data_IF_808148887780
#
_entry.id   IF_808148887780
#
_cell.length_a   1.000
_cell.length_b   1.000
_cell.length_c   1.000
_cell.angle_alpha   90.00
_cell.angle_beta   90.00
_cell.angle_gamma   90.00
#
_symmetry.space_group_name_H-M   'P 1'
#
loop_
_entity.id
_entity.type
_entity.pdbx_description
1 polymer ?
#
# COMPACT_ATOMS: atom_id res chain seq x y z
N UNK A 1 -9.64 -2.32 -11.64
CA UNK A 1 -9.17 -2.53 -10.49
C UNK A 1 -7.75 -2.70 -10.41
N UNK A 2 -6.69 -1.58 -9.69
CA UNK A 2 -5.62 -1.73 -9.57
C UNK A 2 -4.97 -1.56 -8.31
N UNK A 3 -4.34 -2.63 -7.86
CA UNK A 3 -3.92 -3.24 -6.31
C UNK A 3 -2.19 -2.53 -6.31
N UNK A 4 -1.40 -1.71 -5.58
CA UNK A 4 -0.33 -1.56 -5.44
C UNK A 4 0.11 -2.05 -4.24
N UNK A 5 1.07 -2.87 -4.19
CA UNK A 5 1.74 -3.75 -2.98
C UNK A 5 2.39 -2.77 -2.61
N UNK A 6 3.44 -2.96 -1.05
CA UNK A 6 4.63 -2.90 -0.86
C UNK A 6 4.53 -3.70 0.48
N UNK A 7 5.98 -4.33 0.67
CA UNK A 7 7.05 -5.15 1.93
C UNK A 7 7.97 -4.45 1.90
N UNK A 8 8.33 -4.18 3.49
CA UNK A 8 10.16 -3.29 3.52
C UNK A 8 10.99 -4.53 3.31
N UNK A 9 10.61 -6.14 3.17
CA UNK A 9 11.57 -6.65 2.81
C UNK A 9 12.24 -6.98 1.60
N UNK A 10 11.38 -6.43 0.75
CA UNK A 10 11.63 -6.00 -0.56
C UNK A 10 11.06 -7.73 -1.34
N UNK A 11 10.38 -8.99 -0.67
CA UNK A 11 9.48 -9.68 -1.15
C UNK A 11 8.05 -9.66 -1.29
N UNK A 12 7.14 -8.80 -2.37
CA UNK A 12 5.84 -8.96 -2.79
C UNK A 12 5.19 -10.02 -3.28
N UNK A 13 6.67 -11.19 -3.79
CA UNK A 13 6.09 -11.96 -4.82
C UNK A 13 5.10 -13.08 -4.16
N UNK A 14 4.86 -13.60 -2.47
CA UNK A 14 3.84 -13.98 -2.32
C UNK A 14 1.98 -13.53 -2.66
N UNK A 15 2.35 -11.88 -1.66
CA UNK A 15 1.35 -11.50 -1.75
C UNK A 15 0.56 -11.02 -3.84
N UNK A 16 1.51 -10.59 -4.58
CA UNK A 16 1.71 -10.68 -5.79
C UNK A 16 0.35 -12.32 -6.46
N UNK A 17 1.23 -13.25 -6.36
CA UNK A 17 0.94 -14.46 -6.57
C UNK A 17 -0.55 -14.91 -6.37
N UNK A 18 -0.68 -14.81 -4.69
CA UNK A 18 -2.19 -14.68 -3.98
C UNK A 18 -3.13 -13.91 -4.64
N UNK A 19 -3.01 -12.35 -4.79
CA UNK A 19 -4.01 -11.56 -5.74
C UNK A 19 -4.06 -11.90 -7.17
N UNK A 20 -3.03 -12.41 -7.81
CA UNK A 20 -3.29 -12.97 -9.50
C UNK A 20 -4.00 -14.06 -8.99
N UNK A 21 -4.18 -15.21 -8.47
CA UNK A 21 -4.93 -16.02 -8.00
C UNK A 21 -6.55 -15.54 -7.29
N UNK A 22 -6.43 -14.72 -6.58
CA UNK A 22 -7.85 -14.54 -6.46
C UNK A 22 -8.43 -13.45 -6.80
N UNK A 23 -7.79 -12.52 -7.51
CA UNK A 23 -8.44 -11.57 -8.36
C UNK A 23 -7.66 -11.29 -9.77
N UNK A 24 -8.01 -12.77 -10.73
CA UNK A 24 -7.37 -12.46 -12.15
C UNK A 24 -7.49 -11.15 -12.92
N UNK A 25 -8.28 -10.42 -12.80
CA UNK A 25 -8.37 -9.34 -13.25
C UNK A 25 -8.12 -7.84 -12.81
N UNK A 26 -7.34 -7.92 -11.82
CA UNK A 26 -6.79 -6.69 -10.83
C UNK A 26 -5.48 -7.21 -11.66
N UNK A 27 -5.38 -5.31 -11.76
CA UNK A 27 -4.07 -4.84 -12.28
C UNK A 27 -3.47 -4.69 -10.91
N UNK A 28 -1.87 -5.15 -10.79
CA UNK A 28 -1.22 -5.70 -10.00
C UNK A 28 0.31 -5.01 -9.60
N UNK A 29 0.35 -3.94 -9.17
CA UNK A 29 2.27 -3.46 -8.82
C UNK A 29 2.81 -3.29 -7.82
N UNK A 30 3.72 -2.99 -7.78
CA UNK A 30 4.94 -3.13 -6.42
C UNK A 30 5.20 -1.36 -6.51
N UNK A 31 4.77 -0.75 -5.60
CA UNK A 31 5.44 0.52 -4.97
C UNK A 31 6.85 0.50 -5.06
N UNK A 32 7.28 1.79 -5.72
CA UNK A 32 8.74 1.85 -6.09
C UNK A 32 9.17 3.21 -5.24
N UNK A 33 9.93 3.73 -4.57
CA UNK A 33 10.08 5.60 -4.08
C UNK A 33 10.52 6.39 -5.56
N UNK A 34 9.76 7.42 -5.36
CA UNK A 34 9.33 8.42 -6.98
C UNK A 34 8.31 7.84 -7.18
N UNK A 35 7.80 6.77 -7.49
CA UNK A 35 6.68 6.10 -8.80
C UNK A 35 5.38 6.56 -8.50
N UNK A 36 4.73 7.67 -8.63
CA UNK A 36 3.71 7.87 -8.15
C UNK A 36 2.83 7.25 -9.16
N UNK A 37 2.17 6.16 -9.05
CA UNK A 37 1.50 5.38 -9.77
C UNK A 37 -0.33 5.51 -9.03
N UNK A 38 -0.67 5.99 -9.74
CA UNK A 38 -2.57 5.87 -9.22
C UNK A 38 -3.20 4.62 -8.90
N UNK A 39 -3.62 4.15 -7.86
CA UNK A 39 -4.27 3.34 -7.50
C UNK A 39 -5.69 2.84 -6.98
N UNK A 40 -6.42 1.79 -6.93
CA UNK A 40 -7.86 2.03 -6.55
C UNK A 40 -6.88 1.56 -5.07
N UNK A 41 -6.61 0.80 -4.63
CA UNK A 41 -6.40 -0.06 -3.45
C UNK A 41 -5.14 -0.26 -3.07
N UNK A 42 -4.04 -0.03 -1.46
CA UNK A 42 -2.81 -0.10 -1.46
C UNK A 42 -2.89 -1.12 0.08
N UNK A 43 -2.01 -2.38 -0.69
CA UNK A 43 -2.12 -3.74 0.54
C UNK A 43 -0.68 -3.17 0.96
N UNK A 44 -0.18 -2.73 2.32
CA UNK A 44 1.01 -2.67 2.69
C UNK A 44 1.23 -2.92 4.37
N UNK A 45 2.69 -3.32 4.35
CA UNK A 45 3.18 -4.14 5.98
C UNK A 45 4.27 -2.43 5.96
N UNK A 46 3.93 -1.99 7.08
CA UNK A 46 4.90 -0.78 7.82
C UNK A 46 5.48 0.26 6.41
N UNK A 47 4.35 1.01 5.75
CA UNK A 47 5.27 1.62 4.66
C UNK A 47 5.55 2.60 4.85
N UNK A 48 6.47 3.45 3.82
CA UNK A 48 6.85 5.04 4.40
C UNK A 48 6.00 5.89 4.09
N UNK A 49 6.22 6.58 4.60
CA UNK A 49 5.08 8.00 4.30
C UNK A 49 5.11 8.24 3.07
N UNK A 50 5.83 8.51 2.21
CA UNK A 50 5.70 8.82 1.15
C UNK A 50 5.02 8.21 0.16
N UNK A 51 4.53 6.97 0.16
CA UNK A 51 3.61 5.82 -0.69
C UNK A 51 2.28 6.28 -0.07
N UNK A 52 1.91 6.78 1.05
CA UNK A 52 0.38 6.97 1.37
C UNK A 52 0.40 8.57 1.29
N UNK A 53 1.38 9.66 1.48
CA UNK A 53 0.90 11.00 1.55
C UNK A 53 0.27 11.33 0.25
N UNK A 54 -0.77 12.16 0.54
CA UNK A 54 -1.44 12.99 -0.95
C UNK A 54 -2.06 11.85 -2.13
N UNK A 55 -1.79 10.90 -1.33
CA UNK A 55 -2.84 9.77 -2.25
C UNK A 55 -4.30 9.79 -2.18
N UNK A 56 -5.02 10.65 -3.33
CA UNK A 56 -6.78 10.72 -3.37
C UNK A 56 -7.33 10.34 -3.93
N UNK A 57 -6.81 9.11 -4.57
CA UNK A 57 -7.22 7.80 -5.77
C UNK A 57 -7.52 6.68 -5.24
N UNK A 58 -6.69 6.66 -3.68
CA UNK A 58 -7.14 5.34 -3.04
C UNK A 58 -8.58 5.16 -2.42
N UNK A 59 -9.25 4.25 -2.49
CA UNK A 59 -10.12 3.85 -1.79
C UNK A 59 -10.44 3.08 -0.47
N UNK A 60 -8.85 2.67 -0.58
CA UNK A 60 -9.21 1.89 1.06
C UNK A 60 -7.61 1.55 0.75
N UNK A 61 -7.42 1.67 2.40
CA UNK A 61 -5.57 0.83 2.40
C UNK A 61 -5.97 -0.35 3.39
N UNK A 62 -5.39 -1.47 2.85
CA UNK A 62 -5.26 -2.75 3.72
C UNK A 62 -3.74 -3.07 4.39
N UNK A 63 -3.69 -3.43 5.67
CA UNK A 63 -2.90 -3.51 6.70
C UNK A 63 -2.44 -5.08 6.35
N UNK A 64 -1.19 -5.33 6.17
CA UNK A 64 -0.70 -6.58 6.00
C UNK A 64 -0.54 -7.42 6.85
N UNK A 65 -0.99 -6.79 8.37
CA UNK A 65 -1.10 -7.59 9.75
C UNK A 65 -2.40 -6.32 11.04
N UNK A 66 -1.91 -7.61 12.16
CA UNK A 66 -3.07 -7.33 12.82
C UNK A 66 -2.87 -5.95 13.51
N UNK A 67 -1.66 -5.95 13.36
CA UNK A 67 -1.00 -4.54 14.20
C UNK A 67 -0.98 -3.29 13.46
N UNK A 68 -1.60 -2.24 13.45
CA UNK A 68 -1.76 -1.08 12.65
C UNK A 68 -0.74 0.23 13.60
N UNK A 69 0.10 -0.27 14.54
CA UNK A 69 0.80 0.44 14.98
C UNK A 69 1.78 1.79 14.28
N UNK A 70 2.86 0.87 13.18
CA UNK A 70 3.17 1.49 12.26
C UNK A 70 2.46 2.42 11.37
N UNK A 71 1.21 1.93 11.30
CA UNK A 71 0.38 3.27 10.39
C UNK A 71 -0.33 4.75 11.15
N UNK A 72 -0.11 4.17 12.38
CA UNK A 72 -0.88 4.95 13.48
C UNK A 72 0.40 6.14 13.88
N UNK A 73 2.12 5.44 13.72
CA UNK A 73 3.23 5.98 13.94
C UNK A 73 3.37 6.83 12.60
N UNK A 74 2.86 6.58 11.25
CA UNK A 74 2.69 7.83 10.50
C UNK A 74 2.37 9.20 10.66
N UNK A 75 1.05 8.65 10.92
CA UNK A 75 0.61 10.36 11.53
C UNK A 75 0.97 10.57 12.02
N UNK A 76 1.15 10.66 13.34
CA UNK A 76 1.90 11.34 14.57
C UNK A 76 3.04 11.51 14.22
N UNK A 77 3.72 11.43 13.53
CA UNK A 77 5.21 12.02 12.85
C UNK A 77 4.98 12.85 11.65
N UNK A 78 4.17 12.61 10.40
CA UNK A 78 3.81 13.43 10.01
C UNK A 78 2.15 13.31 9.52
N UNK A 79 1.15 14.41 10.62
CA UNK A 79 0.10 14.44 10.17
C UNK A 79 -0.86 14.63 8.47
N UNK A 80 -0.36 14.92 7.95
CA UNK A 80 -0.12 14.23 6.41
C UNK A 80 -0.09 13.20 5.39
N UNK A 81 0.40 12.13 6.39
CA UNK A 81 1.16 11.00 5.76
C UNK A 81 0.37 9.72 5.39
N UNK A 82 -0.95 10.46 6.63
CA UNK A 82 -2.20 9.29 5.76
C UNK A 82 -3.56 10.14 5.17
N UNK A 83 -3.68 9.57 3.76
CA UNK A 83 -4.74 9.58 3.17
C UNK A 83 -6.03 10.10 4.44
N UNK A 84 -7.10 11.09 3.99
CA UNK A 84 -8.19 11.67 4.50
C UNK A 84 -8.99 10.53 4.44
#
# INVERSE_FOLDING_TARGET
MHIQIYTPDGKPQPWLDGFAQALPEARLSVWEQGAVQDADYAVVWQPPADMLRDRRDLRAVFNLGAGVDAILGLRAQAPDAIPE
#
